data_IF_816761033050
#
_entry.id   IF_816761033050
#
_cell.length_a   1.000
_cell.length_b   1.000
_cell.length_c   1.000
_cell.angle_alpha   90.00
_cell.angle_beta   90.00
_cell.angle_gamma   90.00
#
_symmetry.space_group_name_H-M   'P 1'
#
loop_
_entity.id
_entity.type
_entity.pdbx_description
1 polymer ?
#
# COMPACT_ATOMS: atom_id res chain seq x y z
N UNK A 1 30.61 -23.48 2.77
CA UNK A 1 29.21 -24.11 1.20
C UNK A 1 30.33 -23.84 0.26
N UNK A 2 30.07 -25.35 -0.83
CA UNK A 2 30.83 -25.46 -2.03
C UNK A 2 29.00 -25.34 -2.94
N UNK A 3 29.66 -25.16 -3.73
CA UNK A 3 27.69 -24.87 -5.07
C UNK A 3 28.09 -25.31 -6.43
N UNK A 4 27.84 -26.84 -6.63
CA UNK A 4 28.14 -27.48 -7.68
C UNK A 4 27.05 -27.23 -8.77
N UNK A 5 26.96 -25.98 -10.22
CA UNK A 5 26.16 -26.54 -10.76
C UNK A 5 26.10 -27.11 -11.83
N UNK A 6 25.05 -27.28 -12.33
CA UNK A 6 25.09 -28.61 -13.94
C UNK A 6 24.25 -28.02 -14.41
N UNK A 7 24.60 -27.71 -15.53
CA UNK A 7 23.50 -27.09 -16.97
C UNK A 7 24.09 -27.89 -18.07
N UNK A 8 22.53 -28.84 -18.53
CA UNK A 8 22.28 -29.39 -19.80
C UNK A 8 21.07 -28.69 -20.23
N UNK A 9 20.73 -28.64 -21.86
CA UNK A 9 20.18 -28.04 -22.63
C UNK A 9 18.49 -28.30 -21.86
N UNK A 10 17.76 -27.62 -21.30
CA UNK A 10 16.29 -27.85 -20.87
C UNK A 10 16.39 -27.85 -19.02
N UNK A 11 17.57 -28.17 -18.63
CA UNK A 11 17.90 -28.70 -17.36
C UNK A 11 19.26 -27.47 -16.49
N UNK A 12 18.48 -26.72 -15.53
CA UNK A 12 19.14 -25.96 -14.69
C UNK A 12 19.23 -26.51 -13.31
N UNK A 13 20.48 -26.93 -12.81
CA UNK A 13 20.05 -27.67 -11.88
C UNK A 13 21.61 -26.84 -10.28
N UNK A 14 21.05 -26.20 -9.48
CA UNK A 14 22.23 -26.13 -8.39
C UNK A 14 22.34 -26.45 -7.21
N UNK A 15 23.23 -27.71 -6.83
CA UNK A 15 23.43 -28.46 -5.96
C UNK A 15 24.06 -27.07 -4.59
N UNK A 16 23.96 -27.33 -3.81
CA UNK A 16 24.13 -26.54 -2.41
C UNK A 16 24.97 -27.56 -1.95
N UNK A 17 26.31 -27.80 -1.29
CA UNK A 17 26.37 -29.04 0.05
C UNK A 17 27.01 -27.79 1.09
N UNK A 18 26.72 -27.62 2.18
CA UNK A 18 27.22 -27.21 3.31
C UNK A 18 26.96 -28.34 4.48
N UNK A 19 27.94 -27.51 5.76
CA UNK A 19 28.30 -27.99 6.78
C UNK A 19 27.36 -27.75 7.82
N UNK A 20 27.14 -26.30 7.31
CA UNK A 20 25.76 -26.06 8.34
C UNK A 20 24.06 -26.96 8.88
N UNK A 21 24.08 -26.68 10.10
CA UNK A 21 22.70 -27.48 10.36
C UNK A 21 21.79 -26.82 9.67
N UNK A 22 20.17 -27.58 9.83
CA UNK A 22 19.23 -27.03 8.70
C UNK A 22 18.82 -25.85 9.45
N UNK A 23 19.13 -25.94 11.04
CA UNK A 23 18.36 -24.37 11.85
C UNK A 23 19.31 -23.61 11.17
N UNK A 24 20.59 -23.33 11.21
CA UNK A 24 21.48 -22.49 10.20
C UNK A 24 21.03 -21.67 9.30
N UNK A 25 21.03 -23.03 8.74
CA UNK A 25 20.62 -22.64 7.06
C UNK A 25 18.99 -22.02 6.97
N UNK A 26 18.36 -22.36 7.66
CA UNK A 26 16.80 -21.48 7.80
C UNK A 26 17.34 -20.09 8.32
N UNK A 27 17.94 -20.07 9.13
CA UNK A 27 18.28 -18.45 9.82
C UNK A 27 19.07 -17.98 8.70
N UNK A 28 19.84 -18.50 8.46
CA UNK A 28 20.56 -17.25 7.18
C UNK A 28 19.34 -17.19 6.42
N UNK A 29 18.71 -18.03 5.55
CA UNK A 29 17.69 -17.71 4.67
C UNK A 29 16.66 -16.56 5.12
N UNK A 30 16.09 -16.76 6.64
CA UNK A 30 15.03 -15.63 6.73
C UNK A 30 16.36 -14.32 7.23
N UNK A 31 17.14 -14.36 7.19
CA UNK A 31 18.25 -13.04 7.07
C UNK A 31 18.10 -12.55 5.90
N UNK A 32 19.09 -13.24 5.03
CA UNK A 32 18.63 -12.96 3.54
C UNK A 32 16.96 -11.85 3.10
N UNK A 33 16.52 -13.02 3.47
CA UNK A 33 14.83 -12.50 3.26
C UNK A 33 14.42 -11.20 4.18
N UNK A 34 14.91 -10.75 5.12
CA UNK A 34 14.38 -9.83 5.76
C UNK A 34 15.50 -8.76 4.94
N UNK A 35 16.95 -8.53 4.47
CA UNK A 35 17.81 -7.65 4.13
C UNK A 35 16.43 -7.17 3.02
N UNK A 36 15.89 -8.18 2.16
CA UNK A 36 15.69 -7.92 0.46
C UNK A 36 14.17 -7.56 0.68
N UNK A 37 13.26 -7.71 1.59
CA UNK A 37 11.82 -8.02 1.37
C UNK A 37 11.16 -7.09 3.12
N UNK A 38 10.10 -6.83 2.26
CA UNK A 38 9.53 -6.18 3.56
C UNK A 38 8.57 -7.38 4.32
N UNK A 39 8.53 -7.44 6.04
CA UNK A 39 8.47 -8.16 6.77
C UNK A 39 7.52 -8.06 7.66
N UNK A 40 7.10 -8.81 8.37
CA UNK A 40 6.27 -7.93 9.65
C UNK A 40 6.16 -9.14 10.81
N UNK A 41 6.52 -8.49 12.35
CA UNK A 41 6.62 -9.15 13.39
C UNK A 41 5.11 -8.63 14.25
N UNK A 42 5.23 -10.03 15.12
CA UNK A 42 3.73 -9.97 15.79
C UNK A 42 2.96 -11.37 15.46
N UNK A 43 1.88 -11.57 15.65
CA UNK A 43 0.71 -9.85 16.40
C UNK A 43 1.34 -9.33 17.52
N UNK A 44 0.93 -8.18 17.81
CA UNK A 44 1.22 -7.82 18.75
C UNK A 44 -0.14 -7.12 20.21
N UNK A 45 0.16 -6.98 21.14
CA UNK A 45 -1.45 -7.18 22.04
C UNK A 45 -2.27 -5.93 21.50
N UNK A 46 -1.67 -4.83 21.70
CA UNK A 46 -2.08 -3.27 21.22
C UNK A 46 -1.17 -2.57 19.90
N UNK A 47 -2.37 -1.98 19.58
CA UNK A 47 -1.46 -0.25 18.71
C UNK A 47 -0.33 -0.20 19.26
N UNK A 48 -0.28 0.58 20.30
CA UNK A 48 0.65 1.05 21.52
C UNK A 48 2.07 0.21 21.74
N UNK A 49 1.96 -0.63 21.85
CA UNK A 49 3.00 -2.03 21.60
C UNK A 49 3.40 -2.25 20.53
N UNK A 50 2.98 -2.30 19.30
CA UNK A 50 3.68 -2.07 17.85
C UNK A 50 4.22 -1.18 18.36
N UNK A 51 3.68 0.27 18.28
CA UNK A 51 4.09 1.37 17.62
C UNK A 51 5.76 1.60 18.64
N UNK A 52 5.64 1.18 20.02
CA UNK A 52 6.45 1.10 20.75
C UNK A 52 7.74 0.27 20.38
N UNK A 53 7.49 -0.55 19.57
CA UNK A 53 8.46 -1.36 18.74
C UNK A 53 8.83 -1.14 17.56
N UNK A 54 8.76 0.03 16.95
CA UNK A 54 8.44 0.75 15.68
C UNK A 54 9.30 1.86 15.92
N UNK A 55 10.29 2.35 14.14
CA UNK A 55 10.79 3.76 14.32
C UNK A 55 9.49 5.25 13.93
N UNK A 56 8.52 4.55 13.16
CA UNK A 56 7.18 5.18 13.03
C UNK A 56 7.63 6.22 11.52
N UNK A 57 6.65 7.13 11.76
CA UNK A 57 6.58 8.00 10.10
C UNK A 57 6.99 9.19 10.33
N UNK A 58 7.19 9.62 11.36
CA UNK A 58 8.16 11.21 11.75
C UNK A 58 9.42 11.36 11.16
N UNK A 59 9.91 10.26 10.48
CA UNK A 59 11.46 10.88 10.57
C UNK A 59 11.79 11.70 8.98
N UNK A 60 12.46 12.64 9.69
CA UNK A 60 12.71 13.73 8.21
C UNK A 60 13.33 13.08 7.25
N UNK A 61 13.87 11.94 7.42
CA UNK A 61 14.85 11.33 6.36
C UNK A 61 13.60 10.56 5.44
N UNK A 62 12.35 10.14 5.51
CA UNK A 62 11.40 9.96 4.94
C UNK A 62 10.46 11.02 4.21
N UNK A 63 10.42 11.91 4.31
CA UNK A 63 10.11 13.35 3.84
C UNK A 63 11.21 13.52 2.58
N UNK A 64 12.71 13.66 3.06
CA UNK A 64 13.10 13.57 2.20
C UNK A 64 13.31 13.12 0.58
N UNK A 65 13.42 11.69 1.23
CA UNK A 65 13.15 10.49 -0.11
C UNK A 65 11.77 10.77 -0.69
N UNK A 66 10.93 11.14 -0.38
CA UNK A 66 9.41 11.30 -0.90
C UNK A 66 9.72 12.66 -1.96
N UNK A 67 10.09 13.43 -1.72
CA UNK A 67 10.34 15.04 -2.34
C UNK A 67 11.51 14.51 -3.66
N UNK A 68 12.48 13.92 -3.50
CA UNK A 68 13.58 13.38 -4.36
C UNK A 68 12.77 12.45 -5.54
N UNK A 69 12.11 11.43 -4.66
CA UNK A 69 11.40 10.31 -5.89
C UNK A 69 10.55 10.88 -6.53
N UNK A 70 9.51 12.28 -5.71
CA UNK A 70 8.29 12.98 -6.92
C UNK A 70 8.91 13.78 -7.96
N UNK A 71 9.96 14.10 -6.90
CA UNK A 71 10.70 15.36 -8.06
C UNK A 71 11.27 14.61 -9.51
N UNK A 72 11.70 13.20 -9.28
CA UNK A 72 12.42 12.68 -10.82
C UNK A 72 11.32 12.49 -11.52
N UNK A 73 10.12 11.92 -11.25
CA UNK A 73 8.74 12.03 -12.54
C UNK A 73 8.44 13.24 -12.33
N UNK A 74 8.40 14.20 -11.48
CA UNK A 74 7.67 15.63 -12.46
C UNK A 74 8.82 16.14 -13.37
N UNK A 75 10.13 15.88 -13.31
CA UNK A 75 11.28 16.06 -14.36
C UNK A 75 11.36 15.40 -15.72
N UNK A 76 10.61 14.30 -15.58
CA UNK A 76 10.44 12.81 -16.32
C UNK A 76 11.55 12.30 -16.01
N UNK A 77 12.69 12.19 -15.39
CA UNK A 77 13.30 11.18 -15.02
C UNK A 77 13.11 9.96 -14.70
N UNK A 78 11.44 9.58 -14.09
CA UNK A 78 11.00 8.77 -13.91
C UNK A 78 9.50 8.65 -14.31
N UNK A 79 8.77 7.29 -14.84
CA UNK A 79 7.60 7.49 -15.01
C UNK A 79 6.88 7.27 -14.03
N UNK A 80 6.67 7.16 -12.89
CA UNK A 80 6.28 7.06 -11.48
C UNK A 80 6.99 6.51 -10.29
N UNK A 81 6.38 6.93 -9.08
CA UNK A 81 7.06 6.26 -7.65
C UNK A 81 6.30 5.56 -6.86
N UNK A 82 6.67 4.62 -6.44
CA UNK A 82 5.73 4.08 -5.29
C UNK A 82 6.74 3.58 -4.16
N UNK A 83 5.84 3.98 -2.78
CA UNK A 83 6.73 3.81 -1.79
C UNK A 83 8.16 4.43 -1.77
N UNK A 84 8.61 5.76 -2.39
CA UNK A 84 9.78 6.22 -2.78
C UNK A 84 10.65 5.51 -3.37
N UNK A 85 10.32 4.24 -4.04
CA UNK A 85 11.05 3.72 -5.06
C UNK A 85 10.47 4.49 -6.70
N UNK A 86 11.35 4.68 -7.18
CA UNK A 86 11.43 5.44 -8.73
C UNK A 86 11.38 4.54 -9.85
N UNK A 87 10.57 4.27 -10.56
CA UNK A 87 10.23 3.57 -11.96
C UNK A 87 10.34 4.57 -13.19
N UNK A 88 10.98 3.69 -13.91
CA UNK A 88 11.42 4.02 -15.32
C UNK A 88 10.77 3.88 -16.57
N UNK A 89 9.94 2.76 -16.12
CA UNK A 89 9.02 1.92 -16.90
C UNK A 89 7.85 2.43 -16.89
N UNK A 90 6.75 2.57 -17.68
CA UNK A 90 5.71 3.36 -17.13
C UNK A 90 4.48 1.81 -16.70
N UNK A 91 3.55 1.65 -15.42
CA UNK A 91 3.07 1.02 -15.23
C UNK A 91 1.99 1.70 -14.30
N UNK A 92 0.42 1.04 -14.67
CA UNK A 92 -0.77 1.81 -13.90
C UNK A 92 -0.89 0.61 -12.70
N UNK A 93 -1.64 1.10 -11.99
CA UNK A 93 -2.40 -0.27 -11.09
C UNK A 93 -4.03 0.24 -11.88
N UNK A 94 -3.96 -0.99 -13.07
CA UNK A 94 -5.22 -1.11 -13.46
C UNK A 94 -7.00 -1.46 -12.72
N UNK A 95 -6.79 -1.91 -11.64
CA UNK A 95 -8.12 -1.80 -10.81
C UNK A 95 -8.21 -0.55 -10.72
N UNK A 96 -7.54 0.34 -9.85
CA UNK A 96 -7.33 1.85 -9.42
C UNK A 96 -8.40 2.41 -10.81
N UNK A 97 -7.14 2.56 -12.31
CA UNK A 97 -7.37 3.32 -12.89
C UNK A 97 -8.43 3.11 -13.54
N UNK A 98 -9.24 2.03 -13.96
CA UNK A 98 -10.62 0.95 -14.22
C UNK A 98 -11.36 2.11 -13.32
N UNK A 99 -11.37 2.11 -11.95
CA UNK A 99 -12.71 2.68 -10.96
C UNK A 99 -12.60 4.09 -11.26
N UNK A 100 -11.23 4.82 -11.35
CA UNK A 100 -11.20 6.51 -11.52
C UNK A 100 -11.63 6.54 -12.81
N UNK A 101 -11.78 5.71 -13.82
CA UNK A 101 -12.43 5.89 -15.31
C UNK A 101 -13.84 5.79 -15.13
N UNK A 102 -14.42 4.34 -14.46
CA UNK A 102 -15.82 4.22 -14.21
C UNK A 102 -16.05 5.71 -13.41
N UNK A 103 -15.36 6.30 -12.24
CA UNK A 103 -16.25 7.37 -11.98
C UNK A 103 -16.34 8.59 -12.41
N UNK A 104 -15.23 8.81 -13.43
CA UNK A 104 -15.53 10.08 -14.10
C UNK A 104 -16.51 10.09 -15.55
N UNK A 105 -17.00 8.13 -16.19
CA UNK A 105 -18.09 8.33 -17.11
C UNK A 105 -18.95 8.40 -16.58
N UNK A 106 -19.40 8.17 -15.49
CA UNK A 106 -20.68 8.52 -14.42
C UNK A 106 -20.86 9.88 -13.83
N UNK A 107 -19.92 11.00 -14.59
CA UNK A 107 -19.57 12.06 -13.88
C UNK A 107 -19.41 12.82 -14.70
N UNK A 108 -19.95 13.03 -16.27
CA UNK A 108 -19.50 14.09 -17.41
C UNK A 108 -18.13 13.99 -17.62
N UNK A 109 -17.51 13.15 -17.33
CA UNK A 109 -16.33 13.31 -17.76
C UNK A 109 -15.21 14.22 -16.47
N UNK A 110 -15.52 14.19 -15.81
CA UNK A 110 -15.22 14.87 -14.30
C UNK A 110 -15.11 14.12 -13.69
N UNK A 111 -13.60 13.87 -13.12
CA UNK A 111 -12.95 13.41 -11.63
C UNK A 111 -12.13 14.17 -10.36
N UNK A 112 -12.67 13.96 -9.97
CA UNK A 112 -12.43 14.58 -8.46
C UNK A 112 -12.25 14.16 -7.28
N UNK A 113 -11.00 13.87 -6.85
CA UNK A 113 -10.06 12.72 -6.19
C UNK A 113 -9.72 13.66 -4.78
N UNK A 114 -10.26 12.84 -3.38
CA UNK A 114 -10.14 13.30 -2.48
C UNK A 114 -9.10 12.28 -2.27
N UNK A 115 -7.85 12.22 -1.79
CA UNK A 115 -6.50 11.51 -1.64
C UNK A 115 -6.38 11.39 -0.25
N UNK A 116 -6.15 10.46 0.19
CA UNK A 116 -6.28 10.67 1.77
C UNK A 116 -4.99 9.66 1.92
N UNK A 117 -4.02 10.00 2.38
CA UNK A 117 -2.82 9.93 2.82
C UNK A 117 -2.08 9.30 1.33
N UNK A 118 -1.80 10.44 0.29
CA UNK A 118 -1.79 10.29 -1.12
C UNK A 118 0.34 10.64 -0.69
N UNK A 119 0.19 11.45 0.17
CA UNK A 119 2.11 11.60 0.47
C UNK A 119 1.73 13.09 -0.81
N UNK A 120 3.15 12.70 -1.61
CA UNK A 120 3.05 13.66 -2.64
C UNK A 120 2.40 13.82 -4.11
N UNK A 121 1.00 12.94 -3.80
CA UNK A 121 0.32 13.03 -5.11
C UNK A 121 1.04 11.68 -5.91
N UNK A 122 1.72 10.64 -4.90
CA UNK A 122 2.18 8.87 -6.07
C UNK A 122 0.92 8.68 -6.92
N UNK A 123 -0.17 8.55 -6.52
CA UNK A 123 -1.43 7.78 -7.30
C UNK A 123 -1.71 8.73 -8.55
N UNK A 124 -1.72 10.26 -8.33
CA UNK A 124 -1.79 11.17 -9.17
C UNK A 124 -0.97 11.06 -10.74
N UNK A 125 0.69 11.05 -10.17
CA UNK A 125 1.45 10.77 -10.89
C UNK A 125 1.59 9.69 -11.63
N UNK A 126 1.63 8.63 -11.29
CA UNK A 126 1.16 7.51 -12.18
C UNK A 126 0.17 7.25 -13.21
N UNK A 127 -1.26 8.07 -12.50
CA UNK A 127 -2.14 7.74 -13.80
C UNK A 127 -2.19 9.24 -14.20
N UNK A 128 -1.93 10.23 -14.18
CA UNK A 128 -2.15 11.49 -14.64
C UNK A 128 -2.06 11.41 -16.16
N UNK A 129 -1.51 10.79 -17.25
CA UNK A 129 -1.02 10.51 -18.09
C UNK A 129 -2.69 9.91 -18.85
N UNK A 130 -2.93 8.63 -18.26
CA UNK A 130 -4.51 7.87 -18.55
C UNK A 130 -5.41 9.25 -18.16
N UNK A 131 -5.38 9.67 -17.28
CA UNK A 131 -6.61 10.69 -17.28
C UNK A 131 -6.32 11.86 -17.69
N UNK A 132 -5.50 12.38 -18.64
CA UNK A 132 -5.49 13.60 -19.33
C UNK A 132 -7.06 13.88 -20.26
N UNK A 133 -6.86 13.25 -20.67
CA UNK A 133 -8.29 13.29 -21.95
C UNK A 133 -9.89 14.10 -21.21
N UNK A 134 -9.25 13.89 -19.97
CA UNK A 134 -10.72 14.09 -19.10
C UNK A 134 -11.24 15.43 -19.18
N UNK A 135 -12.35 15.67 -19.35
CA UNK A 135 -13.30 17.27 -19.33
C UNK A 135 -12.28 18.10 -18.23
N UNK A 136 -12.60 17.13 -16.63
CA UNK A 136 -12.16 17.95 -15.58
C UNK A 136 -11.16 16.82 -14.75
N UNK A 137 -10.10 17.09 -14.38
CA UNK A 137 -8.98 16.40 -13.30
C UNK A 137 -8.42 17.30 -12.08
N UNK A 138 -9.32 17.08 -10.83
CA UNK A 138 -9.03 17.89 -9.73
C UNK A 138 -8.63 16.86 -8.87
N UNK A 139 -7.39 16.97 -8.14
CA UNK A 139 -6.62 15.52 -7.28
C UNK A 139 -6.23 16.62 -6.26
N UNK A 140 -7.13 16.40 -4.71
CA UNK A 140 -6.39 16.91 -3.52
C UNK A 140 -5.92 16.01 -2.55
N UNK A 141 -4.47 16.01 -2.33
CA UNK A 141 -4.01 15.14 -1.11
C UNK A 141 -4.25 15.50 0.06
N UNK A 142 -4.79 14.50 0.91
CA UNK A 142 -4.87 15.32 2.60
C UNK A 142 -3.89 14.14 3.36
N UNK A 143 -2.69 15.09 3.82
CA UNK A 143 -1.67 14.58 4.02
C UNK A 143 -1.39 16.19 5.56
N UNK A 144 -0.51 15.12 6.55
CA UNK A 144 0.44 15.26 7.33
C UNK A 144 1.18 16.91 7.01
N UNK A 145 0.51 18.15 7.76
CA UNK A 145 1.27 19.08 7.78
C UNK A 145 2.74 19.66 6.84
N UNK A 146 3.63 18.51 7.34
CA UNK A 146 5.03 18.73 6.58
C UNK A 146 4.57 18.32 5.40
N UNK A 147 3.99 17.66 5.10
CA UNK A 147 3.75 16.75 3.57
C UNK A 147 3.49 17.87 2.92
N UNK A 148 2.67 18.38 3.50
CA UNK A 148 1.21 19.18 2.78
C UNK A 148 2.29 20.82 2.67
N UNK A 149 2.83 20.95 3.35
CA UNK A 149 3.92 22.46 3.30
C UNK A 149 4.51 21.72 1.96
N UNK A 150 5.58 20.68 1.85
CA UNK A 150 6.23 20.17 0.80
C UNK A 150 5.46 19.94 -0.69
N UNK A 151 4.48 19.69 -0.63
CA UNK A 151 3.77 19.76 -1.66
C UNK A 151 2.83 21.16 -2.38
N UNK A 152 2.52 22.01 -1.73
CA UNK A 152 2.35 23.10 -1.80
C UNK A 152 3.46 24.12 -2.56
N UNK A 153 4.68 23.64 -2.27
CA UNK A 153 5.79 24.51 -2.32
C UNK A 153 6.39 24.07 -3.70
N UNK A 154 6.70 22.76 -3.96
CA UNK A 154 6.91 22.21 -4.86
C UNK A 154 6.15 21.72 -6.35
N UNK A 155 4.92 20.80 -5.96
CA UNK A 155 4.31 20.32 -6.61
C UNK A 155 2.89 20.69 -6.54
N UNK A 156 2.46 21.01 -6.17
CA UNK A 156 0.54 21.98 -6.07
C UNK A 156 1.18 22.65 -7.82
N UNK A 157 -0.41 22.09 -8.56
CA UNK A 157 -0.65 23.14 -9.85
C UNK A 157 -2.03 23.43 -10.00
N UNK A 158 -2.58 23.66 -11.27
CA UNK A 158 -4.23 23.96 -11.55
C UNK A 158 -4.73 22.79 -11.39
N UNK A 159 -4.57 21.56 -11.24
CA UNK A 159 -4.94 19.70 -10.92
C UNK A 159 -4.41 19.55 -10.06
N UNK A 160 -3.44 19.02 -9.37
CA UNK A 160 -3.21 18.24 -8.02
C UNK A 160 -3.00 19.71 -7.12
N UNK A 161 -3.97 19.34 -5.80
CA UNK A 161 -3.93 20.38 -4.53
C UNK A 161 -3.79 19.62 -3.83
N UNK A 162 -3.23 20.23 -2.40
CA UNK A 162 -2.41 19.67 -1.23
C UNK A 162 -3.56 20.15 0.32
N UNK A 163 -3.81 19.40 1.20
CA UNK A 163 -4.93 19.94 2.45
C UNK A 163 -3.95 19.27 3.65
N UNK A 164 -4.25 19.76 4.60
CA UNK A 164 -4.22 19.14 6.36
C UNK A 164 -4.92 18.63 6.90
N UNK A 165 -6.30 18.39 5.95
CA UNK A 165 -7.52 18.20 6.71
C UNK A 165 -8.66 17.76 5.76
N UNK A 166 -9.43 16.18 6.06
CA UNK A 166 -10.33 16.11 5.11
C UNK A 166 -11.73 16.80 4.66
N UNK A 167 -12.04 17.04 5.76
CA UNK A 167 -13.25 18.71 5.42
C UNK A 167 -12.90 19.83 4.62
N UNK A 168 -11.90 20.16 4.67
CA UNK A 168 -11.02 21.16 3.94
C UNK A 168 -11.07 20.54 2.60
N UNK A 169 -10.84 19.99 2.45
CA UNK A 169 -10.72 19.03 0.93
C UNK A 169 -11.98 18.70 0.57
N UNK A 170 -13.32 18.10 1.19
CA UNK A 170 -13.85 17.69 0.64
C UNK A 170 -15.24 19.21 0.44
N UNK A 171 -14.72 20.17 0.97
CA UNK A 171 -15.75 21.49 1.21
C UNK A 171 -15.32 22.55 -0.28
N UNK A 172 -13.48 22.30 -0.23
CA UNK A 172 -12.82 22.66 -1.67
C UNK A 172 -13.37 22.05 -3.05
N UNK A 173 -13.32 20.79 -3.03
CA UNK A 173 -13.12 19.91 -4.36
C UNK A 173 -14.23 19.60 -4.86
N UNK A 174 -15.35 19.28 -4.06
CA UNK A 174 -16.61 18.55 -4.33
C UNK A 174 -16.52 16.95 -4.91
N UNK A 175 -15.52 16.08 -4.10
CA UNK A 175 -15.46 15.29 -4.87
C UNK A 175 -16.26 14.44 -5.10
N UNK A 176 -16.06 13.44 -6.48
CA UNK A 176 -17.37 12.67 -6.57
C UNK A 176 -16.86 10.90 -5.82
N UNK A 177 -15.08 10.92 -5.90
CA UNK A 177 -14.34 10.19 -5.33
C UNK A 177 -13.65 10.23 -3.99
N UNK A 178 -13.32 9.53 -3.09
CA UNK A 178 -12.64 10.00 -2.17
C UNK A 178 -11.41 7.91 -2.30
N UNK A 179 -10.01 8.53 -2.81
CA UNK A 179 -9.14 7.20 -2.45
C UNK A 179 -8.54 7.14 -1.00
N UNK A 180 -8.35 5.89 -0.89
CA UNK A 180 -7.80 5.39 0.51
C UNK A 180 -6.81 4.16 0.14
N UNK A 181 -5.74 4.54 -0.34
CA UNK A 181 -5.16 3.70 -1.12
C UNK A 181 -3.64 3.45 0.04
N UNK A 182 -3.47 2.12 0.74
CA UNK A 182 -2.57 1.87 1.90
C UNK A 182 -2.42 2.82 2.69
N UNK A 183 -3.13 3.14 3.20
CA UNK A 183 -3.22 4.19 4.15
C UNK A 183 -4.07 3.79 5.66
N UNK A 184 -5.56 3.40 5.33
CA UNK A 184 -6.35 2.74 6.58
C UNK A 184 -5.23 1.98 7.52
N UNK A 185 -4.43 0.84 7.27
CA UNK A 185 -4.07 0.03 8.30
C UNK A 185 -3.06 0.89 8.88
N UNK A 186 -2.39 2.05 8.61
CA UNK A 186 -1.51 2.53 9.47
C UNK A 186 -1.94 3.69 10.09
N UNK A 187 -3.21 3.88 10.92
CA UNK A 187 -3.87 4.70 11.70
C UNK A 187 -3.70 4.35 12.85
N UNK A 188 -3.89 4.67 13.98
CA UNK A 188 -4.00 4.15 15.01
C UNK A 188 -5.81 3.58 15.70
N UNK A 189 -6.71 4.09 15.12
CA UNK A 189 -7.81 3.75 14.81
C UNK A 189 -8.35 3.72 13.72
N UNK A 190 -8.63 2.69 12.56
CA UNK A 190 -8.34 3.03 11.34
C UNK A 190 -10.42 2.61 11.40
N UNK A 191 -10.65 2.05 12.09
CA UNK A 191 -12.39 1.82 11.47
C UNK A 191 -12.53 3.12 11.92
N UNK A 192 -12.58 4.00 13.07
CA UNK A 192 -13.39 5.35 13.41
C UNK A 192 -12.65 6.44 12.58
N UNK A 193 -11.50 6.26 11.75
CA UNK A 193 -11.15 7.14 10.82
C UNK A 193 -12.30 7.03 9.29
N UNK A 194 -12.47 5.53 9.07
CA UNK A 194 -13.39 5.13 7.94
C UNK A 194 -14.90 5.19 8.23
N UNK A 195 -15.89 5.06 9.71
CA UNK A 195 -16.76 5.15 10.08
C UNK A 195 -17.43 7.27 9.47
N UNK A 196 -15.88 7.60 9.99
CA UNK A 196 -15.79 9.21 10.03
C UNK A 196 -15.78 9.67 8.35
N UNK A 197 -14.93 8.99 7.44
CA UNK A 197 -15.06 9.17 6.22
C UNK A 197 -16.69 9.07 5.57
N UNK A 198 -16.98 7.82 6.29
CA UNK A 198 -18.11 7.31 5.42
C UNK A 198 -19.56 8.06 5.19
N UNK A 199 -19.31 8.58 6.51
CA UNK A 199 -20.77 9.67 7.25
C UNK A 199 -20.56 10.58 6.64
N UNK A 200 -19.57 10.95 5.80
CA UNK A 200 -19.30 12.24 4.63
C UNK A 200 -20.56 12.46 3.45
N UNK A 201 -20.33 10.88 3.16
CA UNK A 201 -21.70 10.79 1.86
C UNK A 201 -21.22 10.81 0.65
N UNK A 202 -20.23 11.10 0.71
CA UNK A 202 -19.73 10.71 -1.09
C UNK A 202 -19.68 9.95 -2.00
N UNK A 203 -20.19 10.28 -3.22
CA UNK A 203 -21.07 9.12 -3.52
C UNK A 203 -20.20 7.82 -4.31
N UNK A 204 -18.40 7.85 -4.42
CA UNK A 204 -17.78 6.73 -4.55
C UNK A 204 -16.76 6.90 -3.45
N UNK A 205 -16.64 5.86 -2.98
CA UNK A 205 -15.26 5.17 -2.04
C UNK A 205 -14.41 4.11 -2.89
N UNK A 206 -13.18 4.49 -2.90
CA UNK A 206 -12.10 3.46 -3.54
C UNK A 206 -11.13 3.26 -2.75
N UNK A 207 -11.19 1.85 -2.20
CA UNK A 207 -10.34 1.52 -0.91
C UNK A 207 -9.06 0.78 -2.39
N UNK A 208 -7.87 0.98 -1.79
CA UNK A 208 -7.23 0.44 -2.73
C UNK A 208 -5.82 -0.27 -1.47
N UNK A 209 -4.84 -1.10 -2.14
CA UNK A 209 -4.05 -1.67 -0.94
C UNK A 209 -4.11 -1.96 0.45
N UNK A 210 -5.20 -2.38 1.03
CA UNK A 210 -5.45 -2.47 2.79
C UNK A 210 -5.24 -3.84 2.37
N UNK A 211 -4.40 -4.10 4.05
CA UNK A 211 -3.87 -5.01 4.47
C UNK A 211 -5.30 -5.73 5.09
N UNK A 212 -6.17 -6.60 5.08
CA UNK A 212 -7.24 -6.85 5.35
C UNK A 212 -7.63 -8.68 4.71
N UNK A 213 -8.25 -9.24 6.26
CA UNK A 213 -8.60 -10.65 6.03
C UNK A 213 -10.39 -11.16 6.46
N UNK A 214 -10.44 -12.16 6.06
CA UNK A 214 -12.05 -12.27 6.62
C UNK A 214 -11.48 -13.24 7.35
N UNK A 215 -12.58 -13.62 8.13
CA UNK A 215 -12.59 -14.44 9.31
C UNK A 215 -11.44 -14.59 10.56
N UNK A 216 -10.80 -13.83 10.63
CA UNK A 216 -9.53 -13.09 11.54
C UNK A 216 -9.38 -11.94 12.54
N UNK A 217 -9.74 -12.01 13.46
CA UNK A 217 -9.72 -10.59 14.64
C UNK A 217 -8.80 -9.63 13.79
N UNK A 218 -8.77 -8.70 14.10
CA UNK A 218 -7.69 -7.34 13.88
C UNK A 218 -6.71 -7.40 14.41
N UNK A 219 -5.52 -7.53 14.39
CA UNK A 219 -4.40 -7.76 14.65
C UNK A 219 -2.86 -6.43 14.27
N UNK A 220 -2.52 -5.80 15.50
CA UNK A 220 -1.40 -5.10 15.17
C UNK A 220 -0.08 -5.78 15.10
N UNK A 221 0.79 -5.58 14.32
CA UNK A 221 2.36 -6.16 13.63
C UNK A 221 2.97 -4.59 13.68
N UNK A 222 4.30 -4.98 13.84
CA UNK A 222 5.47 -4.04 12.88
C UNK A 222 5.89 -3.90 11.32
N UNK A 223 5.30 -3.79 10.52
CA UNK A 223 6.11 -4.02 9.36
C UNK A 223 7.64 -3.26 9.21
N UNK A 224 8.68 -4.13 8.95
CA UNK A 224 9.66 -3.89 8.53
C UNK A 224 10.30 -3.77 6.76
N UNK A 225 10.72 -2.01 6.86
CA UNK A 225 11.17 -2.07 5.25
C UNK A 225 12.26 -2.61 5.38
N UNK A 226 12.85 -2.87 3.49
CA UNK A 226 14.61 -3.10 3.77
C UNK A 226 14.76 -1.74 3.52
N UNK A 227 16.47 -2.04 3.72
CA UNK A 227 17.07 -0.41 3.92
C UNK A 227 17.07 0.41 2.01
N UNK A 228 17.42 -0.52 0.92
CA UNK A 228 17.28 -0.25 0.02
C UNK A 228 15.86 0.32 -0.75
N UNK A 229 14.53 0.21 -0.07
CA UNK A 229 13.41 1.03 -0.34
C UNK A 229 13.60 2.15 0.92
N UNK A 230 14.15 2.44 2.18
CA UNK A 230 14.65 3.14 3.50
C UNK A 230 14.58 2.13 4.44
N UNK A 231 15.55 2.57 5.43
CA UNK A 231 15.50 1.75 6.53
C UNK A 231 14.30 2.67 7.66
N UNK A 232 13.23 1.94 7.94
CA UNK A 232 12.18 2.24 8.85
C UNK A 232 11.68 1.23 8.98
N UNK A 233 11.12 0.99 10.25
CA UNK A 233 9.18 0.72 10.69
C UNK A 233 8.36 0.97 11.02
N UNK A 234 7.07 0.25 10.70
CA UNK A 234 6.05 0.75 10.76
C UNK A 234 4.91 0.23 11.74
N UNK A 235 4.30 0.72 12.44
CA UNK A 235 3.07 -0.27 12.95
C UNK A 235 2.15 -0.15 12.07
N UNK A 236 1.17 -1.46 11.93
CA UNK A 236 0.12 -2.21 11.47
C UNK A 236 -0.75 -2.68 11.59
N UNK A 237 -1.95 -2.51 11.26
CA UNK A 237 -2.92 -3.55 10.97
C UNK A 237 -3.29 -4.22 9.79
N UNK A 238 -3.26 -5.77 10.45
CA UNK A 238 -4.22 -6.56 9.79
C UNK A 238 -5.63 -6.69 10.16
N UNK A 239 -5.96 -6.25 9.44
CA UNK A 239 -7.73 -5.34 9.39
C UNK A 239 -9.03 -6.49 9.60
N UNK A 240 -9.90 -6.49 10.17
CA UNK A 240 -11.15 -7.43 9.74
C UNK A 240 -11.63 -7.16 8.75
N UNK A 241 -11.87 -7.76 7.53
CA UNK A 241 -12.67 -7.01 6.03
C UNK A 241 -14.09 -7.23 6.38
N UNK A 242 -14.35 -8.13 7.08
CA UNK A 242 -15.91 -8.21 7.53
C UNK A 242 -16.45 -7.31 8.43
N UNK A 243 -15.62 -6.68 9.01
CA UNK A 243 -15.74 -5.22 10.48
C UNK A 243 -15.71 -4.11 9.29
N UNK A 244 -14.94 -4.13 8.22
CA UNK A 244 -15.25 -3.27 7.05
C UNK A 244 -16.00 -3.11 6.42
N UNK A 245 -16.35 -3.93 5.67
CA UNK A 245 -17.86 -4.03 5.34
C UNK A 245 -19.03 -4.05 6.13
N UNK A 246 -19.08 -4.51 7.13
CA UNK A 246 -20.48 -3.67 8.13
C UNK A 246 -20.14 -2.16 8.31
N UNK A 247 -19.13 -1.64 8.66
CA UNK A 247 -18.95 -0.08 8.30
C UNK A 247 -19.90 0.55 7.07
N UNK A 248 -19.29 -0.22 5.81
CA UNK A 248 -19.92 0.15 4.82
C UNK A 248 -21.30 0.48 5.15
N UNK A 249 -22.46 -0.85 5.47
CA UNK A 249 -23.33 -1.24 5.21
C UNK A 249 -23.81 0.09 5.76
N UNK A 250 -23.42 0.06 7.19
CA UNK A 250 -24.07 0.72 8.28
C UNK A 250 -24.21 2.20 7.66
N UNK A 251 -23.30 3.05 6.57
CA UNK A 251 -23.26 4.12 6.63
C UNK A 251 -24.01 3.87 4.62
N UNK A 252 -24.75 2.79 4.69
CA UNK A 252 -25.49 3.22 3.04
C UNK A 252 -24.68 3.06 2.02
N UNK A 253 -23.14 2.39 2.44
CA UNK A 253 -22.45 2.17 0.95
C UNK A 253 -22.46 0.44 0.23
N UNK A 254 -22.98 0.12 -0.94
CA UNK A 254 -22.90 -0.80 -1.01
C UNK A 254 -21.61 -1.16 -1.98
N UNK A 255 -20.88 -2.34 -1.74
CA UNK A 255 -19.60 -3.33 -2.26
C UNK A 255 -20.09 -3.38 -3.73
N UNK A 256 -19.72 -2.51 -4.65
CA UNK A 256 -19.78 -2.83 -6.37
C UNK A 256 -18.80 -3.91 -6.62
N UNK A 257 -17.56 -3.55 -6.03
CA UNK A 257 -16.72 -4.57 -6.50
C UNK A 257 -15.67 -5.10 -5.36
N UNK A 258 -14.86 -6.08 -5.45
CA UNK A 258 -13.65 -6.51 -5.44
C UNK A 258 -12.92 -7.17 -5.24
N UNK A 259 -11.51 -6.33 -5.72
CA UNK A 259 -10.27 -6.49 -6.43
C UNK A 259 -9.16 -6.64 -6.01
N UNK A 260 -8.38 -7.75 -6.20
CA UNK A 260 -6.76 -7.69 -5.77
C UNK A 260 -6.31 -6.37 -6.59
N UNK A 261 -5.15 -5.60 -5.35
CA UNK A 261 -4.30 -4.45 -5.64
C UNK A 261 -3.46 -5.11 -6.99
N UNK A 262 -2.92 -3.95 -7.78
CA UNK A 262 -1.94 -4.53 -8.51
C UNK A 262 -0.58 -4.89 -7.30
N UNK A 263 0.67 -6.25 -6.93
CA UNK A 263 1.59 -6.78 -6.36
C UNK A 263 1.89 -4.92 -5.49
N UNK A 264 2.18 -5.77 -4.68
CA UNK A 264 2.99 -4.63 -3.39
C UNK A 264 4.40 -5.06 -3.51
N UNK A 265 5.43 -4.58 -2.61
CA UNK A 265 6.52 -5.38 -2.15
C UNK A 265 6.57 -6.46 -1.39
N UNK A 266 6.85 -7.57 -1.41
CA UNK A 266 7.24 -7.98 -0.60
C UNK A 266 6.55 -9.46 -0.96
N UNK A 267 7.49 -10.26 -0.36
CA UNK A 267 6.98 -12.08 -0.65
C UNK A 267 6.71 -12.29 0.76
N UNK A 268 5.17 -13.54 0.93
CA UNK A 268 5.00 -13.86 2.68
C UNK A 268 6.24 -14.52 3.14
N UNK A 269 6.87 -15.58 2.11
CA UNK A 269 7.75 -16.40 2.36
C UNK A 269 8.99 -16.14 1.55
N UNK A 270 10.23 -16.45 1.76
CA UNK A 270 11.44 -16.55 0.69
C UNK A 270 11.23 -18.15 0.52
N UNK A 271 11.77 -17.59 -1.07
CA UNK A 271 11.64 -19.08 -2.10
C UNK A 271 11.99 -20.49 -1.55
N UNK A 272 13.11 -19.96 -1.45
CA UNK A 272 14.31 -21.12 -0.97
C UNK A 272 13.50 -22.14 0.91
N UNK A 273 12.60 -21.64 1.16
CA UNK A 273 12.11 -22.52 2.29
C UNK A 273 11.28 -23.14 1.70
N UNK A 274 9.98 -22.78 0.62
CA UNK A 274 9.42 -23.59 0.22
C UNK A 274 10.00 -25.13 -0.14
N UNK A 275 11.03 -24.66 -0.81
CA UNK A 275 12.27 -25.97 -1.20
C UNK A 275 12.47 -27.17 -0.63
N UNK A 276 12.98 -26.04 0.60
CA UNK A 276 13.49 -27.27 2.20
C UNK A 276 12.12 -27.56 2.45
N UNK A 277 10.80 -27.35 2.22
CA UNK A 277 9.41 -28.35 2.93
C UNK A 277 9.36 -29.10 1.67
N UNK A 278 9.35 -28.73 0.54
CA UNK A 278 9.38 -29.98 -0.88
C UNK A 278 10.35 -31.33 -0.35
N UNK A 279 11.45 -30.94 -0.36
CA UNK A 279 13.06 -31.56 0.26
C UNK A 279 12.27 -32.82 1.65
N UNK A 280 11.51 -32.81 2.31
CA UNK A 280 10.99 -33.05 3.50
C UNK A 280 11.77 -32.51 4.75
N UNK A 281 12.37 -31.31 4.52
CA UNK A 281 13.23 -31.32 5.72
C UNK A 281 12.24 -30.39 6.60
N UNK A 282 12.32 -30.63 7.79
CA UNK A 282 11.20 -30.20 9.23
C UNK A 282 11.91 -28.72 8.71
N UNK A 283 11.25 -28.00 8.38
CA UNK A 283 11.11 -26.28 8.51
C UNK A 283 10.41 -26.25 9.69
N UNK A 284 10.56 -25.60 10.71
CA UNK A 284 9.38 -24.66 11.43
C UNK A 284 8.64 -24.54 11.26
N UNK A 285 7.23 -24.39 10.78
CA UNK A 285 6.18 -23.98 9.92
C UNK A 285 6.36 -22.69 10.76
N UNK A 286 6.50 -22.31 9.17
CA UNK A 286 6.23 -20.33 9.51
C UNK A 286 5.17 -20.24 9.78
N UNK A 287 4.55 -19.56 11.86
CA UNK A 287 3.42 -19.00 11.99
C UNK A 287 2.25 -18.84 10.89
N UNK A 288 1.71 -19.60 11.10
CA UNK A 288 0.34 -19.68 10.04
C UNK A 288 0.21 -18.76 9.11
N UNK A 289 0.94 -18.61 8.04
CA UNK A 289 1.24 -17.54 6.98
C UNK A 289 -0.42 -17.26 6.42
N UNK A 290 0.01 -16.16 7.21
CA UNK A 290 -1.21 -14.94 6.43
C UNK A 290 -1.09 -15.12 5.34
N UNK A 291 -1.45 -15.21 4.10
CA UNK A 291 -0.90 -14.59 3.05
C UNK A 291 -1.34 -13.52 2.77
N UNK A 292 -0.10 -12.35 1.97
CA UNK A 292 -0.57 -10.62 2.48
C UNK A 292 -1.95 -10.63 1.47
N UNK A 293 -3.07 -9.99 2.10
CA UNK A 293 -4.34 -10.17 1.38
C UNK A 293 -4.62 -8.55 1.46
N UNK A 294 -3.45 -7.96 0.05
CA UNK A 294 -3.98 -6.93 0.16
C UNK A 294 -5.34 -6.48 -0.85
N UNK A 295 -6.55 -6.22 -0.05
CA UNK A 295 -7.76 -6.29 -0.25
C UNK A 295 -7.80 -5.02 -0.65
N UNK A 296 -8.63 -4.66 -2.18
CA UNK A 296 -9.47 -3.24 -2.64
C UNK A 296 -10.83 -3.33 -2.98
N UNK A 297 -11.78 -2.87 -2.68
CA UNK A 297 -13.19 -2.12 -2.45
C UNK A 297 -13.85 -0.68 -3.19
N UNK A 298 -13.99 -1.15 -4.16
CA UNK A 298 -14.99 -0.21 -5.02
C UNK A 298 -16.43 0.05 -4.20
N UNK A 299 -16.57 1.29 -3.93
CA UNK A 299 -17.92 1.63 -2.96
C UNK A 299 -18.90 2.33 -3.47
N UNK A 300 -20.27 2.45 -3.33
CA UNK A 300 -20.99 3.39 -4.07
C UNK A 300 -22.05 3.54 -2.83
N UNK A 301 -22.00 4.76 -2.41
CA UNK A 301 -23.44 5.11 -1.55
C UNK A 301 -24.39 5.24 -2.15
N UNK A 302 -25.37 4.37 -1.67
CA UNK A 302 -27.06 4.74 -2.09
C UNK A 302 -27.67 5.77 -1.98
N UNK A 303 -28.34 6.05 -2.81
CA UNK A 303 -29.47 6.94 -3.00
C UNK A 303 -30.44 6.91 -2.49
N UNK A 304 -31.04 6.95 -1.36
CA UNK A 304 -32.17 6.72 -0.55
C UNK A 304 -33.33 7.46 -0.71
#
# INVERSE_FOLDING_TARGET
MRHIGFALPGLHCLLEVTRDSPQVREQDIWSEFRLHNIFFDGPHNDWRSAMAASDGYNAPAILAKVVDATRAVVQGRASYERDTVVFTERSYSHPLLAWLLYVASRSDLRLRVVDFGGALGSSYFQHRSALAHLAELNWCVVEQPHVVSAGRAEFEDGRLSFSDGLDEAIDRVRPNVVLLSGVLQYLERPYEYLDDLLSRGVKFILIDRTAAQFDVAAAPFVQHVPAWIYSASYPIWFLNAKEMQASFAKHDYEVVDRFQPAGTFGLVTPPPLQELKRWGIGVTPAPQQHEWPYVGWFLQKLEI
#
